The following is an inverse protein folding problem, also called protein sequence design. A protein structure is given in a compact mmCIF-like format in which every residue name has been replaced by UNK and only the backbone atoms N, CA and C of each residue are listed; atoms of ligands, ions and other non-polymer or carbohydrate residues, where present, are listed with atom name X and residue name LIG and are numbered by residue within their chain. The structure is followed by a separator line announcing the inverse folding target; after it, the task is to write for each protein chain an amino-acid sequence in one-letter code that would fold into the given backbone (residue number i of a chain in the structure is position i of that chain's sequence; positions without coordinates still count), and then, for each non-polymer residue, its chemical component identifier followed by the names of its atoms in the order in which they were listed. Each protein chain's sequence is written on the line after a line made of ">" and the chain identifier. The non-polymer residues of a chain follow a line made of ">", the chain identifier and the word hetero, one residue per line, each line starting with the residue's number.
data_IF_394382488864
#
_entry.id   IF_394382488864
#
_cell.length_a   1.000
_cell.length_b   1.000
_cell.length_c   1.000
_cell.angle_alpha   90.00
_cell.angle_beta   90.00
_cell.angle_gamma   90.00
#
_symmetry.space_group_name_H-M   'P 1'
#
loop_
_entity.id
_entity.type
_entity.pdbx_description
1 polymer ?
#
# COMPACT_ATOMS: atom_id res chain seq x y z
N UNK A 1 -8.63 -1.01 -53.93
CA UNK A 1 -7.79 -1.40 -52.63
C UNK A 1 -6.67 -0.68 -51.88
N UNK A 2 -5.91 0.31 -52.60
CA UNK A 2 -4.80 1.14 -52.32
C UNK A 2 -5.38 2.41 -51.08
N UNK A 3 -6.91 2.37 -52.03
CA UNK A 3 -7.41 3.50 -51.13
C UNK A 3 -7.51 2.98 -49.70
N UNK A 4 -8.79 1.50 -49.99
CA UNK A 4 -9.22 1.15 -48.35
C UNK A 4 -8.14 0.66 -47.33
N UNK A 5 -7.11 0.08 -48.07
CA UNK A 5 -5.67 0.14 -47.09
C UNK A 5 -5.30 0.95 -46.43
N UNK A 6 -5.26 2.38 -47.14
CA UNK A 6 -5.14 3.68 -46.07
C UNK A 6 -5.73 4.33 -45.33
N UNK A 7 -7.11 4.03 -45.42
CA UNK A 7 -8.30 4.20 -44.66
C UNK A 7 -8.21 3.50 -43.13
N UNK A 8 -7.60 2.23 -43.52
CA UNK A 8 -7.85 1.00 -42.59
C UNK A 8 -6.09 1.33 -41.55
N UNK A 9 -5.30 1.48 -42.15
CA UNK A 9 -4.20 1.74 -41.53
C UNK A 9 -4.16 3.43 -40.64
N UNK A 10 -5.08 4.46 -41.42
CA UNK A 10 -5.12 5.72 -40.55
C UNK A 10 -6.04 5.65 -39.13
N UNK A 11 -7.31 4.45 -39.69
CA UNK A 11 -8.20 4.25 -38.49
C UNK A 11 -7.30 3.34 -37.70
N UNK A 12 -6.27 2.40 -37.60
CA UNK A 12 -5.71 2.06 -36.55
C UNK A 12 -4.59 2.55 -36.04
N UNK A 13 -4.40 3.86 -36.58
CA UNK A 13 -3.09 4.75 -36.25
C UNK A 13 -3.84 5.46 -35.17
N UNK A 14 -5.35 6.46 -35.40
CA UNK A 14 -5.87 7.03 -34.60
C UNK A 14 -6.69 5.63 -33.25
N UNK A 15 -6.78 4.58 -33.59
CA UNK A 15 -7.19 4.02 -32.12
C UNK A 15 -6.15 3.90 -31.56
N UNK A 16 -4.73 3.65 -32.01
CA UNK A 16 -3.71 3.74 -31.18
C UNK A 16 -3.02 4.95 -30.57
N UNK A 17 -3.58 6.02 -30.68
CA UNK A 17 -3.70 7.37 -30.46
C UNK A 17 -4.41 7.65 -29.47
N UNK A 18 -5.74 6.96 -29.03
CA UNK A 18 -6.54 6.74 -28.29
C UNK A 18 -6.58 5.70 -26.75
N UNK A 19 -5.14 5.30 -26.86
CA UNK A 19 -4.68 4.95 -26.04
C UNK A 19 -4.44 5.39 -24.16
N UNK A 20 -5.46 5.45 -23.22
CA UNK A 20 -5.50 6.22 -22.23
C UNK A 20 -4.46 6.16 -21.72
N UNK A 21 -3.78 6.86 -20.61
CA UNK A 21 -3.42 6.07 -19.52
C UNK A 21 -3.91 5.71 -18.01
N UNK A 22 -3.95 4.13 -17.91
CA UNK A 22 -4.65 3.49 -16.81
C UNK A 22 -4.00 4.51 -15.64
N UNK A 23 -4.96 5.25 -14.72
CA UNK A 23 -4.69 5.79 -13.51
C UNK A 23 -4.84 4.39 -12.48
N UNK A 24 -3.74 3.66 -12.42
CA UNK A 24 -3.29 2.88 -11.32
C UNK A 24 -3.81 3.92 -9.97
N UNK A 25 -4.73 3.22 -9.03
CA UNK A 25 -4.94 3.80 -7.66
C UNK A 25 -3.79 3.68 -6.86
N UNK A 26 -2.66 4.12 -7.00
CA UNK A 26 -1.45 4.03 -6.05
C UNK A 26 -1.91 3.98 -4.91
N UNK A 27 -1.76 2.94 -3.81
CA UNK A 27 -1.90 3.01 -2.53
C UNK A 27 -0.54 3.68 -1.68
N UNK A 28 -0.19 4.53 -0.90
CA UNK A 28 0.85 5.21 -0.18
C UNK A 28 0.52 4.29 1.42
N UNK A 29 1.56 3.96 1.97
CA UNK A 29 1.48 3.03 3.33
C UNK A 29 2.69 3.83 4.09
N UNK A 30 2.50 4.12 5.53
CA UNK A 30 3.50 4.65 6.23
C UNK A 30 3.58 3.89 7.30
N UNK A 31 4.08 3.81 8.23
CA UNK A 31 4.06 2.80 9.57
C UNK A 31 4.85 3.79 10.35
N UNK A 32 4.55 3.74 11.80
CA UNK A 32 5.48 4.61 12.81
C UNK A 32 5.39 3.98 14.08
N UNK A 33 6.41 4.42 15.33
CA UNK A 33 6.29 3.56 16.51
C UNK A 33 6.12 4.54 17.31
N UNK A 34 5.10 4.76 18.49
CA UNK A 34 4.67 4.96 19.38
C UNK A 34 4.08 4.68 20.84
N UNK A 35 4.88 4.73 21.89
CA UNK A 35 4.44 4.53 23.05
C UNK A 35 4.09 3.00 23.77
N UNK A 36 5.12 1.99 22.16
CA UNK A 36 4.79 0.44 22.65
C UNK A 36 3.54 -0.23 21.57
N UNK A 37 3.33 0.84 20.49
CA UNK A 37 1.97 0.63 19.48
C UNK A 37 3.11 1.25 17.92
N UNK A 38 2.32 -0.10 16.83
CA UNK A 38 2.79 0.79 15.79
C UNK A 38 1.43 1.08 14.89
N UNK A 39 1.56 2.24 14.37
CA UNK A 39 0.92 3.02 13.85
C UNK A 39 0.98 3.10 12.07
N UNK A 40 0.08 2.47 11.72
CA UNK A 40 -0.06 2.91 10.53
C UNK A 40 -1.31 3.47 9.80
N UNK A 41 -0.80 4.45 8.78
CA UNK A 41 -1.54 5.19 7.90
C UNK A 41 -1.38 4.19 5.85
N UNK A 42 -2.68 4.93 5.56
CA UNK A 42 -2.74 4.46 3.97
C UNK A 42 -4.12 5.29 3.61
N UNK A 43 -2.94 5.49 2.44
CA UNK A 43 -4.09 6.26 1.38
C UNK A 43 -3.66 6.36 -0.15
N UNK A 44 -4.78 6.83 -0.75
CA UNK A 44 -4.40 6.39 -2.37
C UNK A 44 -3.57 8.07 -2.68
N UNK A 45 -3.21 7.66 -3.65
CA UNK A 45 -2.46 8.68 -4.25
C UNK A 45 -2.79 10.36 -4.42
N UNK A 46 -4.65 10.40 -4.56
CA UNK A 46 -5.36 11.31 -4.90
C UNK A 46 -6.00 12.01 -3.12
N UNK A 47 -4.92 10.78 -2.30
CA UNK A 47 -5.55 11.42 -0.41
C UNK A 47 -6.73 10.59 0.10
N UNK A 48 -7.41 10.10 -0.45
CA UNK A 48 -8.78 9.37 -0.29
C UNK A 48 -7.81 8.06 0.90
N UNK A 49 -8.19 7.92 2.04
CA UNK A 49 -8.15 6.95 2.79
C UNK A 49 -8.21 5.87 2.28
N UNK A 50 -7.15 4.57 2.40
CA UNK A 50 -7.65 3.04 2.02
C UNK A 50 -8.33 2.18 3.52
N UNK A 51 -9.94 2.43 3.22
CA UNK A 51 -10.30 1.58 4.52
C UNK A 51 -10.81 0.32 4.39
N UNK A 52 -11.30 -0.45 5.69
CA UNK A 52 -11.20 -1.79 5.63
C UNK A 52 -10.77 -2.91 4.86
N UNK A 53 -9.12 -2.52 4.88
CA UNK A 53 -8.55 -2.78 4.32
C UNK A 53 -7.00 -3.98 4.86
N UNK A 54 -7.09 -4.98 4.34
CA UNK A 54 -5.94 -5.76 4.82
C UNK A 54 -4.56 -5.23 5.42
N UNK A 55 -4.25 -5.10 6.93
CA UNK A 55 -3.31 -4.70 6.95
C UNK A 55 -2.19 -6.45 7.71
N UNK A 56 -1.19 -6.94 6.98
CA UNK A 56 -0.43 -8.00 7.67
C UNK A 56 1.10 -7.38 7.99
N UNK A 57 1.36 -8.11 9.04
CA UNK A 57 2.63 -7.72 9.58
C UNK A 57 3.63 -8.87 9.27
N UNK A 58 4.48 -8.36 8.80
CA UNK A 58 5.50 -9.77 8.99
C UNK A 58 7.12 -9.34 9.59
N UNK A 59 7.85 -10.55 10.38
CA UNK A 59 8.87 -10.19 10.75
C UNK A 59 10.18 -10.52 9.89
N UNK A 60 11.54 -10.73 10.09
CA UNK A 60 12.54 -10.31 9.41
C UNK A 60 12.66 -11.61 8.74
N UNK A 61 12.15 -12.49 9.17
CA UNK A 61 12.26 -14.00 8.39
C UNK A 61 10.95 -14.23 7.91
N UNK A 62 9.81 -13.30 7.58
CA UNK A 62 8.93 -12.94 6.48
C UNK A 62 7.83 -13.95 6.87
N UNK A 63 7.44 -14.53 8.61
CA UNK A 63 6.68 -15.20 9.20
C UNK A 63 5.24 -13.55 9.93
N UNK A 64 4.66 -14.18 8.57
CA UNK A 64 3.20 -13.47 9.60
C UNK A 64 3.15 -13.60 11.31
N UNK A 65 3.41 -12.09 11.66
CA UNK A 65 3.00 -12.04 13.41
C UNK A 65 1.60 -11.57 12.97
N UNK A 66 0.96 -10.94 12.24
CA UNK A 66 -0.28 -10.79 12.66
C UNK A 66 -1.37 -10.30 11.03
N UNK A 67 -2.68 -10.15 11.68
CA UNK A 67 -3.55 -9.76 10.46
C UNK A 67 -4.53 -8.51 11.00
N UNK A 68 -4.94 -7.80 10.67
CA UNK A 68 -5.80 -6.74 10.99
C UNK A 68 -6.48 -5.85 10.31
N UNK A 69 -7.18 -4.77 10.18
CA UNK A 69 -7.60 -3.76 8.85
C UNK A 69 -7.54 -2.69 9.76
N UNK A 70 -7.51 -1.76 8.32
CA UNK A 70 -7.81 -0.23 8.41
C UNK A 70 -8.83 0.41 8.85
N UNK A 71 -9.25 1.08 9.65
CA UNK A 71 -10.38 1.51 9.91
C UNK A 71 -11.15 2.94 8.85
N UNK A 72 -12.12 3.46 8.92
CA UNK A 72 -12.74 4.42 8.37
C UNK A 72 -11.36 5.99 7.62
N UNK A 73 -10.82 6.09 8.69
CA UNK A 73 -9.73 6.76 8.38
C UNK A 73 -8.40 6.77 7.67
N UNK A 74 -8.56 4.62 7.36
CA UNK A 74 -7.44 4.54 6.47
C UNK A 74 -6.08 4.40 7.53
N UNK A 75 -6.06 4.26 8.63
CA UNK A 75 -5.98 3.88 9.84
C UNK A 75 -5.93 2.49 10.83
N UNK A 76 -4.48 2.11 11.11
CA UNK A 76 -4.24 0.86 11.97
C UNK A 76 -3.49 1.07 13.52
N UNK A 77 -3.90 0.92 14.06
CA UNK A 77 -3.10 0.59 15.50
C UNK A 77 -2.95 -0.50 15.85
N UNK A 78 -1.99 -1.04 16.96
CA UNK A 78 -1.83 -2.56 17.48
C UNK A 78 -0.53 -2.24 18.27
N UNK A 79 -0.76 -2.77 18.95
CA UNK A 79 0.68 -3.40 20.05
C UNK A 79 1.91 -3.58 19.56
N UNK A 80 3.42 -3.12 19.64
CA UNK A 80 4.24 -3.97 18.93
C UNK A 80 4.08 -5.68 19.14
N UNK A 81 3.97 -6.12 17.87
CA UNK A 81 4.06 -7.75 18.25
C UNK A 81 5.35 -8.66 18.58
N UNK A 82 6.44 -7.66 18.24
CA UNK A 82 7.70 -8.57 18.28
C UNK A 82 9.21 -7.47 18.22
N UNK A 83 10.18 -7.82 18.75
CA UNK A 83 11.15 -6.49 18.56
C UNK A 83 12.17 -7.33 17.77
N UNK A 84 11.83 -6.37 16.30
CA UNK A 84 12.14 -7.01 14.87
C UNK A 84 12.26 -5.91 13.85
N UNK A 85 13.13 -6.23 12.60
CA UNK A 85 12.92 -5.67 11.54
C UNK A 85 11.04 -5.87 11.48
N UNK A 86 10.01 -4.83 11.13
CA UNK A 86 8.71 -5.46 10.63
C UNK A 86 8.33 -4.81 9.09
N UNK A 87 7.73 -5.95 8.64
CA UNK A 87 7.04 -5.25 6.97
C UNK A 87 5.74 -5.24 7.17
N UNK A 88 4.87 -4.10 7.41
CA UNK A 88 3.62 -3.63 7.02
C UNK A 88 3.19 -3.76 5.69
N UNK A 89 2.31 -4.33 5.55
CA UNK A 89 1.54 -4.92 4.10
C UNK A 89 -0.10 -4.05 4.11
N UNK A 90 0.01 -3.45 3.43
CA UNK A 90 -1.43 -3.11 3.22
C UNK A 90 -2.05 -3.51 1.38
N UNK A 91 -3.05 -4.23 1.67
CA UNK A 91 -4.11 -4.75 0.76
C UNK A 91 -5.13 -4.48 0.78
N UNK A 92 -5.66 -3.85 -0.38
CA UNK A 92 -6.98 -3.72 -0.60
C UNK A 92 -7.98 -4.96 -1.22
N UNK A 93 -9.40 -4.72 -1.22
CA UNK A 93 -10.03 -5.90 -1.67
C UNK A 93 -9.70 -6.25 -3.17
N UNK A 94 -9.67 -4.66 -4.29
CA UNK A 94 -9.26 -4.81 -5.79
C UNK A 94 -7.51 -5.50 -6.02
N UNK A 95 -7.18 -5.93 -4.79
CA UNK A 95 -5.96 -6.80 -4.90
C UNK A 95 -4.80 -5.60 -5.36
N UNK A 96 -5.05 -3.93 -4.86
CA UNK A 96 -3.62 -3.25 -5.06
C UNK A 96 -3.62 -3.50 -3.44
N UNK A 97 -1.91 -3.53 -3.55
CA UNK A 97 -0.81 -3.78 -2.70
C UNK A 97 0.39 -2.45 -2.26
N UNK A 98 0.68 -2.26 -1.12
CA UNK A 98 1.44 -1.68 -0.96
C UNK A 98 2.61 -1.69 0.50
N UNK A 99 3.95 -1.79 0.90
CA UNK A 99 4.15 -1.77 1.94
C UNK A 99 5.16 -1.09 2.93
N UNK A 100 5.01 -0.96 4.07
CA UNK A 100 6.33 -0.08 4.83
C UNK A 100 6.76 -0.97 5.52
N UNK A 101 8.65 -0.34 5.32
CA UNK A 101 9.37 -1.24 6.33
C UNK A 101 9.42 -0.55 7.71
N UNK A 102 9.23 -0.76 8.95
CA UNK A 102 10.15 -0.50 9.83
C UNK A 102 11.19 -1.12 10.31
N UNK A 103 12.51 -0.25 11.01
CA UNK A 103 13.51 -0.74 11.28
C UNK A 103 13.54 -1.39 12.96
N UNK A 104 14.33 -2.54 12.98
CA UNK A 104 14.25 -2.84 14.26
C UNK A 104 14.75 -1.72 15.53
N UNK A 105 15.62 -0.92 14.98
CA UNK A 105 15.79 0.39 16.03
C UNK A 105 14.75 1.42 16.36
N UNK A 106 14.17 1.37 15.22
CA UNK A 106 12.08 2.32 15.41
C UNK A 106 11.81 1.41 16.33
N UNK A 107 11.51 0.43 15.97
CA UNK A 107 10.79 -0.58 16.76
C UNK A 107 11.14 -0.46 18.06
N UNK A 108 12.30 -0.59 18.59
CA UNK A 108 13.34 -0.97 19.69
C UNK A 108 13.01 0.68 20.45
N UNK A 109 13.08 1.55 19.89
CA UNK A 109 12.74 3.14 20.61
C UNK A 109 11.53 3.12 20.61
N UNK A 110 10.16 3.25 19.61
CA UNK A 110 9.37 2.94 20.41
C UNK A 110 8.33 2.59 21.37
N UNK A 111 9.30 1.12 22.21
CA UNK A 111 9.05 0.52 23.21
C UNK A 111 9.71 1.33 24.73
N UNK A 112 10.94 2.17 24.54
CA UNK A 112 11.56 3.12 25.50
C UNK A 112 10.78 4.46 25.76
N UNK A 113 9.94 4.66 24.57
CA UNK A 113 9.06 6.48 24.78
C UNK A 113 7.85 5.94 25.74
N UNK A 114 7.96 4.89 26.43
CA UNK A 114 6.29 4.25 27.03
C UNK A 114 6.69 4.73 28.65
N UNK A 115 7.58 5.52 29.10
CA UNK A 115 8.26 5.90 30.47
C UNK A 115 7.98 7.41 30.08
#
# INVERSE_FOLDING_TARGET
>A
MKMINRIAVCSLLLIGLAVSTAQAHKINVFASVEKGEVIVESYFADGRPVMESRVMVFDSNENQLLETRTDREGMARFPIPKVDRLEIVVREILGHRSSFMLEKAEVEAGLEAKD
#
